data_IF_175654409555
#
_entry.id   IF_175654409555
#
_cell.length_a   1.000
_cell.length_b   1.000
_cell.length_c   1.000
_cell.angle_alpha   90.00
_cell.angle_beta   90.00
_cell.angle_gamma   90.00
#
_symmetry.space_group_name_H-M   'P 1'
#
loop_
_entity.id
_entity.type
_entity.pdbx_description
1 polymer ?
#
# COMPACT_ATOMS: atom_id res chain seq x y z
N UNK A 1 -20.32 21.23 3.94
CA UNK A 1 -20.22 22.86 4.20
C UNK A 1 -18.49 22.44 4.91
N UNK A 2 -18.00 23.74 5.62
CA UNK A 2 -16.54 23.94 5.94
C UNK A 2 -16.12 23.17 7.02
N UNK A 3 -17.07 23.16 8.17
CA UNK A 3 -17.38 22.44 9.52
C UNK A 3 -17.10 20.97 8.91
N UNK A 4 -17.88 20.26 8.11
CA UNK A 4 -17.59 18.92 7.59
C UNK A 4 -15.95 18.56 7.49
N UNK A 5 -15.96 19.43 6.01
CA UNK A 5 -14.34 19.45 5.94
C UNK A 5 -13.37 19.51 7.08
N UNK A 6 -13.08 20.32 7.47
CA UNK A 6 -12.62 20.75 8.79
C UNK A 6 -12.93 19.23 9.86
N UNK A 7 -14.15 19.13 10.21
CA UNK A 7 -13.95 18.02 10.80
C UNK A 7 -12.85 16.44 10.93
N UNK A 8 -13.44 16.27 9.86
CA UNK A 8 -12.64 15.14 8.73
C UNK A 8 -11.38 14.98 8.99
N UNK A 9 -10.84 16.71 7.96
CA UNK A 9 -9.25 16.68 8.77
C UNK A 9 -8.74 16.72 10.13
N UNK A 10 -9.30 17.11 11.03
CA UNK A 10 -9.04 16.84 12.67
C UNK A 10 -9.18 15.35 12.73
N UNK A 11 -10.02 14.60 12.58
CA UNK A 11 -9.99 13.03 12.49
C UNK A 11 -8.66 12.37 11.64
N UNK A 12 -8.83 12.47 10.46
CA UNK A 12 -7.25 12.07 9.56
C UNK A 12 -6.53 12.58 9.85
N UNK A 13 -6.09 13.49 10.58
CA UNK A 13 -4.55 14.27 11.31
C UNK A 13 -4.09 13.45 12.66
N UNK A 14 -5.40 13.07 13.16
CA UNK A 14 -5.03 12.04 14.62
C UNK A 14 -4.65 10.91 14.10
N UNK A 15 -5.38 10.56 13.07
CA UNK A 15 -4.93 9.05 12.42
C UNK A 15 -3.76 8.65 11.82
N UNK A 16 -3.14 9.77 11.23
CA UNK A 16 -1.77 9.82 10.94
C UNK A 16 -0.54 9.83 11.90
N UNK A 17 -0.86 10.77 13.19
CA UNK A 17 0.45 10.63 14.12
C UNK A 17 -0.21 9.39 14.96
N UNK A 18 -0.41 8.58 14.48
CA UNK A 18 -0.71 7.16 15.56
C UNK A 18 -0.53 5.67 14.98
N UNK A 19 0.96 5.83 14.81
CA UNK A 19 1.53 4.60 14.03
C UNK A 19 1.45 3.07 14.72
N UNK A 20 1.23 3.13 15.82
CA UNK A 20 0.80 1.82 16.46
C UNK A 20 -0.21 1.58 16.00
N UNK A 21 -1.02 1.96 15.65
CA UNK A 21 -2.69 2.19 15.14
C UNK A 21 -2.17 1.76 13.98
N UNK A 22 -1.38 2.31 12.89
CA UNK A 22 -1.19 1.42 11.64
C UNK A 22 -0.77 0.71 11.58
N UNK A 23 0.06 0.25 12.42
CA UNK A 23 1.06 -1.63 12.44
C UNK A 23 0.22 -2.51 12.59
N UNK A 24 -0.96 -2.30 13.31
CA UNK A 24 -1.90 -3.16 13.27
C UNK A 24 -3.18 -3.13 12.37
N UNK A 25 -3.01 -2.00 11.56
CA UNK A 25 -3.90 -2.08 10.72
C UNK A 25 -3.13 -2.86 9.42
N UNK A 26 -1.59 -2.98 9.30
CA UNK A 26 -0.65 -3.56 8.10
C UNK A 26 -0.79 -5.04 8.60
N UNK A 27 -0.48 -5.24 10.00
CA UNK A 27 -1.17 -6.76 10.30
C UNK A 27 -2.17 -7.76 9.69
N UNK A 28 -3.10 -6.75 9.83
CA UNK A 28 -4.60 -7.42 9.70
C UNK A 28 -4.37 -7.52 7.67
N UNK A 29 -4.19 -6.29 7.57
CA UNK A 29 -3.94 -6.09 5.58
C UNK A 29 -2.94 -8.06 5.43
N UNK A 30 -1.79 -7.78 6.05
CA UNK A 30 -0.91 -8.77 5.68
C UNK A 30 -1.60 -10.09 5.88
N UNK A 31 -2.06 -10.44 7.11
CA UNK A 31 -2.76 -11.55 7.91
C UNK A 31 -3.87 -11.86 6.08
N UNK A 32 -4.75 -10.74 6.02
CA UNK A 32 -5.84 -11.58 5.12
C UNK A 32 -5.16 -11.60 4.09
N UNK A 33 -4.55 -11.38 2.83
CA UNK A 33 -3.52 -11.48 2.01
C UNK A 33 -2.94 -12.49 1.89
N UNK A 34 -2.53 -13.19 2.53
CA UNK A 34 -1.83 -14.12 2.79
C UNK A 34 -1.95 -15.23 3.46
N UNK A 35 -2.91 -15.23 4.45
CA UNK A 35 -3.86 -16.38 5.03
C UNK A 35 -5.04 -16.98 4.01
N UNK A 36 -5.12 -15.89 3.00
CA UNK A 36 -6.95 -16.82 1.94
C UNK A 36 -5.66 -16.94 0.43
N UNK A 37 -4.34 -16.39 0.52
CA UNK A 37 -3.55 -16.73 -0.91
C UNK A 37 -2.06 -16.75 -0.25
N UNK A 38 -1.85 -18.28 -0.64
CA UNK A 38 -0.23 -18.78 -0.81
C UNK A 38 0.61 -17.88 -1.68
N UNK A 39 -0.11 -17.26 -2.77
CA UNK A 39 0.69 -16.34 -3.75
C UNK A 39 0.00 -14.98 -3.85
N UNK A 40 0.07 -14.01 -2.71
CA UNK A 40 -0.54 -13.09 -3.00
C UNK A 40 0.00 -12.05 -4.03
N UNK A 41 -0.64 -11.31 -4.73
CA UNK A 41 -0.41 -10.30 -5.91
C UNK A 41 0.15 -8.92 -5.37
N UNK A 42 0.30 -8.87 -4.62
CA UNK A 42 0.68 -7.60 -3.32
C UNK A 42 1.61 -8.24 -2.05
N UNK A 43 2.42 -7.48 -1.66
CA UNK A 43 3.77 -7.56 -0.80
C UNK A 43 2.85 -6.58 0.34
N UNK A 44 2.79 -7.05 1.97
CA UNK A 44 3.08 -6.06 2.78
C UNK A 44 4.00 -6.66 3.81
N UNK A 45 5.16 -5.47 3.95
CA UNK A 45 6.15 -5.57 4.80
C UNK A 45 5.77 -6.24 6.48
N UNK A 46 6.82 -7.15 6.99
CA UNK A 46 6.19 -7.48 8.34
C UNK A 46 6.59 -6.24 9.36
N UNK A 47 5.69 -5.58 10.54
CA UNK A 47 6.17 -5.00 11.37
C UNK A 47 6.68 -5.56 12.27
N UNK A 48 8.33 -4.74 12.99
CA UNK A 48 8.73 -5.08 14.13
C UNK A 48 8.14 -4.65 15.14
N UNK A 49 7.29 -5.33 16.11
CA UNK A 49 6.44 -4.83 17.26
C UNK A 49 7.33 -4.40 18.10
N UNK A 50 8.40 -4.73 18.69
CA UNK A 50 9.06 -4.33 19.52
C UNK A 50 9.52 -3.27 19.79
N UNK A 51 9.99 -2.17 18.16
CA UNK A 51 10.05 -1.08 17.83
C UNK A 51 9.28 0.00 17.63
N UNK A 52 7.88 -0.69 17.77
CA UNK A 52 6.61 0.34 17.12
C UNK A 52 6.16 1.33 18.08
N UNK A 53 6.45 2.51 18.24
CA UNK A 53 5.37 3.12 19.40
C UNK A 53 4.30 4.50 18.89
N UNK A 54 3.98 5.29 19.61
CA UNK A 54 3.12 6.38 18.98
C UNK A 54 3.71 6.69 17.86
N UNK A 55 5.07 6.84 17.96
CA UNK A 55 5.87 8.33 16.67
C UNK A 55 6.71 7.82 15.71
N UNK A 56 6.82 6.43 15.92
CA UNK A 56 8.01 5.60 15.21
C UNK A 56 7.08 4.14 14.92
N UNK A 57 7.31 4.30 13.67
CA UNK A 57 7.28 2.61 12.66
C UNK A 57 8.17 1.81 11.99
N UNK A 58 8.41 0.57 12.74
CA UNK A 58 9.57 0.00 12.60
C UNK A 58 9.21 -1.15 11.62
N UNK A 59 9.17 -1.21 10.04
CA UNK A 59 8.78 -2.72 9.04
C UNK A 59 10.46 -3.23 8.35
N UNK A 60 9.71 -4.23 8.19
CA UNK A 60 10.77 -4.61 7.16
C UNK A 60 10.71 -3.66 5.82
N UNK A 61 12.52 -3.95 5.14
CA UNK A 61 12.51 -2.86 4.12
C UNK A 61 12.21 -3.60 2.64
N UNK A 62 11.40 -3.24 2.00
CA UNK A 62 11.14 -3.72 0.68
C UNK A 62 11.98 -2.70 -0.48
N UNK A 63 12.51 -3.43 -1.09
CA UNK A 63 13.44 -2.84 -2.40
C UNK A 63 12.56 -2.65 -3.40
N UNK A 64 12.75 -2.24 -3.94
CA UNK A 64 11.49 -1.34 -5.49
C UNK A 64 11.04 0.32 -5.87
N UNK A 65 10.89 -0.08 -6.67
CA UNK A 65 10.67 1.37 -7.40
C UNK A 65 8.82 2.16 -7.05
N UNK A 66 9.00 3.59 -6.42
CA UNK A 66 8.39 3.89 -5.92
C UNK A 66 7.60 4.20 -7.27
N UNK A 67 6.20 3.89 -7.36
CA UNK A 67 5.11 4.16 -8.13
C UNK A 67 5.04 4.94 -8.73
N UNK A 68 5.18 6.07 -8.43
CA UNK A 68 5.45 7.61 -8.67
C UNK A 68 6.37 7.70 -9.63
N UNK A 69 7.37 6.67 -9.36
CA UNK A 69 8.79 7.32 -10.76
C UNK A 69 8.89 5.87 -11.79
N UNK A 70 7.55 5.16 -11.69
CA UNK A 70 7.65 4.44 -12.62
C UNK A 70 7.73 4.87 -13.88
N UNK A 71 7.19 6.00 -14.87
CA UNK A 71 7.31 6.30 -15.94
C UNK A 71 8.93 6.58 -15.89
N UNK A 72 9.73 7.13 -15.19
CA UNK A 72 11.01 7.26 -15.11
C UNK A 72 11.98 5.99 -15.63
N UNK A 73 11.47 5.47 -14.54
CA UNK A 73 12.12 3.99 -14.78
C UNK A 73 11.95 2.79 -16.03
N UNK A 74 10.98 2.88 -16.15
CA UNK A 74 10.85 2.58 -17.73
C UNK A 74 11.20 3.40 -18.94
N UNK A 75 11.39 4.42 -18.80
CA UNK A 75 12.13 4.94 -20.01
C UNK A 75 13.69 4.79 -19.44
N UNK A 76 14.33 4.85 -18.46
CA UNK A 76 15.75 4.27 -18.51
C UNK A 76 16.43 3.10 -18.84
N UNK A 77 15.11 2.61 -18.72
CA UNK A 77 15.31 0.69 -19.42
C UNK A 77 14.74 0.46 -20.90
N UNK A 78 14.80 1.71 -21.23
CA UNK A 78 14.41 1.67 -23.13
C UNK A 78 12.83 1.82 -23.45
N UNK A 79 11.88 1.97 -22.89
CA UNK A 79 10.91 1.64 -22.90
C UNK A 79 9.61 2.78 -22.59
N UNK A 80 8.47 3.36 -23.72
CA UNK A 80 7.94 4.83 -23.61
C UNK A 80 7.17 4.23 -23.16
N UNK A 81 7.06 5.39 -21.60
CA UNK A 81 5.96 5.53 -20.46
C UNK A 81 4.44 5.84 -21.24
N UNK A 82 4.08 5.92 -22.29
CA UNK A 82 2.97 5.95 -23.09
C UNK A 82 3.17 4.69 -24.24
N UNK A 83 3.99 4.01 -24.23
CA UNK A 83 3.49 2.84 -25.01
C UNK A 83 2.27 1.55 -25.22
N UNK A 84 2.57 0.61 -25.47
CA UNK A 84 1.51 -0.63 -24.69
C UNK A 84 2.02 -1.26 -23.67
N UNK A 85 3.30 -1.49 -23.74
CA UNK A 85 3.86 -2.11 -21.88
C UNK A 85 4.14 -1.16 -21.45
N UNK A 86 3.91 -0.09 -21.29
CA UNK A 86 3.61 1.00 -20.28
C UNK A 86 2.12 0.56 -19.76
N UNK A 87 1.27 0.76 -20.82
CA UNK A 87 -0.56 0.59 -20.24
C UNK A 87 -0.65 -0.81 -20.09
N UNK A 88 -0.04 -1.83 -20.54
CA UNK A 88 0.22 -2.56 -19.58
C UNK A 88 0.28 -3.59 -18.26
N UNK A 89 1.73 -2.76 -18.32
CA UNK A 89 1.81 -2.76 -16.72
C UNK A 89 1.22 -2.21 -16.28
N UNK A 90 0.73 -0.39 -16.31
CA UNK A 90 0.06 -0.22 -15.15
C UNK A 90 -1.73 -0.83 -15.17
N UNK A 91 -1.89 -1.12 -16.27
CA UNK A 91 -3.33 -2.42 -15.64
C UNK A 91 -2.69 -3.41 -15.30
N UNK A 92 -2.02 -4.01 -15.65
CA UNK A 92 -1.27 -5.15 -14.45
C UNK A 92 -0.75 -4.60 -13.36
N UNK A 93 -0.76 -3.72 -13.07
CA UNK A 93 -0.49 -3.31 -11.07
C UNK A 93 -2.23 -2.65 -10.76
N UNK A 94 -2.96 -2.61 -11.51
CA UNK A 94 -4.09 -1.70 -11.01
C UNK A 94 -4.92 -2.96 -10.68
N UNK A 95 -4.98 -4.21 -11.59
CA UNK A 95 -5.47 -5.86 -11.46
C UNK A 95 -4.73 -6.38 -10.34
N UNK A 96 -3.61 -6.32 -10.27
CA UNK A 96 -3.18 -7.20 -9.06
C UNK A 96 -3.89 -6.29 -7.65
N UNK A 97 -3.90 -4.85 -7.36
CA UNK A 97 -4.24 -4.17 -6.07
C UNK A 97 -5.91 -4.28 -5.98
N UNK A 98 -6.42 -4.39 -7.06
CA UNK A 98 -7.98 -4.75 -7.16
C UNK A 98 -7.90 -5.97 -6.76
N UNK A 99 -7.67 -6.87 -7.32
CA UNK A 99 -7.58 -8.31 -6.37
C UNK A 99 -7.19 -8.25 -5.21
N UNK A 100 -5.91 -8.02 -4.29
CA UNK A 100 -5.71 -7.58 -3.54
C UNK A 100 -6.84 -6.90 -2.34
N UNK A 101 -7.42 -6.05 -3.03
CA UNK A 101 -8.34 -5.13 -1.98
C UNK A 101 -10.20 -6.56 -2.28
N UNK A 102 -10.22 -6.86 -3.32
CA UNK A 102 -11.52 -7.32 -3.12
C UNK A 102 -11.18 -8.86 -2.32
N UNK A 103 -10.30 -9.51 -2.47
CA UNK A 103 -10.49 -10.65 -1.20
C UNK A 103 -10.50 -10.14 -0.03
N UNK A 104 -9.66 -8.95 0.48
CA UNK A 104 -9.69 -8.39 1.79
C UNK A 104 -11.39 -7.96 1.95
N UNK A 105 -12.10 -7.79 1.45
CA UNK A 105 -13.20 -7.29 1.36
C UNK A 105 -14.25 -8.78 1.59
N UNK A 106 -14.26 -9.19 0.68
CA UNK A 106 -14.91 -10.63 0.40
C UNK A 106 -14.56 -11.78 1.01
N UNK A 107 -13.68 -11.88 1.42
CA UNK A 107 -13.05 -13.40 1.99
C UNK A 107 -12.39 -12.99 3.34
N UNK A 108 -13.19 -11.54 4.46
CA UNK A 108 -12.65 -11.22 5.71
C UNK A 108 -13.50 -12.11 6.60
#
# INVERSE_FOLDING_TARGET
>A
DLYSITKEMEKQISYEFYFAREARAMDKIRRFLYENNKKSPVLVPQVMHDMVTRRVLVMEYIDGIPILRLGDEMAKRGFKPSGRVAAAAKQKILKNLTLAYGHMILKS
#
